data_IF_732751827970
#
_entry.id   IF_732751827970
#
_cell.length_a   1.000
_cell.length_b   1.000
_cell.length_c   1.000
_cell.angle_alpha   90.00
_cell.angle_beta   90.00
_cell.angle_gamma   90.00
#
_symmetry.space_group_name_H-M   'P 1'
#
loop_
_entity.id
_entity.type
_entity.pdbx_description
1 polymer ?
#
# COMPACT_ATOMS: atom_id res chain seq x y z
N UNK A 1 -24.90 -88.62 13.22
CA UNK A 1 -23.88 -88.04 12.55
C UNK A 1 -24.32 -86.90 11.49
N UNK A 2 -25.64 -86.34 11.11
CA UNK A 2 -26.14 -85.23 10.74
C UNK A 2 -25.89 -83.72 11.11
N UNK A 3 -25.39 -83.66 12.75
CA UNK A 3 -25.76 -82.61 13.58
C UNK A 3 -24.59 -82.03 13.37
N UNK A 4 -22.91 -82.55 13.43
CA UNK A 4 -21.95 -82.08 13.63
C UNK A 4 -20.99 -81.49 12.29
N UNK A 5 -21.52 -81.97 11.44
CA UNK A 5 -21.27 -81.53 9.62
C UNK A 5 -21.87 -79.96 9.76
N UNK A 6 -23.15 -79.49 10.09
CA UNK A 6 -23.47 -78.43 10.35
C UNK A 6 -22.70 -77.00 11.26
N UNK A 7 -22.45 -77.75 12.36
CA UNK A 7 -21.46 -76.61 13.36
C UNK A 7 -20.14 -75.95 12.28
N UNK A 8 -19.44 -76.90 12.16
CA UNK A 8 -17.89 -77.43 11.17
C UNK A 8 -18.09 -75.86 10.15
N UNK A 9 -19.68 -76.26 9.06
CA UNK A 9 -19.78 -75.37 7.76
C UNK A 9 -19.66 -73.97 8.22
N UNK A 10 -20.78 -73.62 9.34
CA UNK A 10 -20.68 -72.47 9.94
C UNK A 10 -19.86 -71.53 10.34
N UNK A 11 -18.72 -72.36 11.50
CA UNK A 11 -17.39 -71.66 11.61
C UNK A 11 -16.88 -71.57 10.48
N UNK A 12 -16.74 -72.45 9.18
CA UNK A 12 -15.83 -72.35 8.70
C UNK A 12 -16.35 -71.13 7.89
N UNK A 13 -17.39 -70.87 7.36
CA UNK A 13 -17.96 -69.57 6.61
C UNK A 13 -18.04 -68.07 7.45
N UNK A 14 -17.75 -68.50 8.56
CA UNK A 14 -17.79 -67.34 9.46
C UNK A 14 -16.40 -66.90 9.19
N UNK A 15 -15.24 -67.80 9.44
CA UNK A 15 -14.24 -67.39 9.13
C UNK A 15 -13.35 -66.77 7.90
N UNK A 16 -13.76 -67.90 6.92
CA UNK A 16 -13.85 -67.40 5.54
C UNK A 16 -14.09 -65.33 5.43
N UNK A 17 -15.39 -64.93 6.00
CA UNK A 17 -15.49 -63.84 5.71
C UNK A 17 -14.97 -62.61 6.33
N UNK A 18 -14.52 -63.57 7.84
CA UNK A 18 -13.81 -62.75 8.65
C UNK A 18 -12.16 -62.55 7.95
N UNK A 19 -11.70 -62.90 6.88
CA UNK A 19 -10.27 -62.95 6.47
C UNK A 19 -10.85 -61.72 5.22
N UNK A 20 -11.64 -62.51 3.92
CA UNK A 20 -12.18 -61.72 3.43
C UNK A 20 -12.39 -59.76 3.59
N UNK A 21 -13.02 -60.01 5.05
CA UNK A 21 -13.07 -58.30 5.23
C UNK A 21 -11.95 -57.39 5.90
N UNK A 22 -11.19 -58.68 6.75
CA UNK A 22 -10.18 -57.82 6.87
C UNK A 22 -8.77 -57.60 5.48
N UNK A 23 -8.97 -58.70 4.99
CA UNK A 23 -8.10 -58.61 3.69
C UNK A 23 -8.57 -56.93 2.67
N UNK A 24 -10.12 -57.02 2.59
CA UNK A 24 -10.67 -55.89 1.98
C UNK A 24 -10.55 -54.52 2.72
N UNK A 25 -10.27 -54.45 3.77
CA UNK A 25 -9.94 -53.29 4.71
C UNK A 25 -8.72 -53.08 4.54
N UNK A 26 -7.33 -53.75 4.38
CA UNK A 26 -6.05 -54.17 4.09
C UNK A 26 -5.98 -53.12 2.83
N UNK A 27 -6.74 -53.82 1.80
CA UNK A 27 -6.17 -53.03 0.58
C UNK A 27 -6.71 -51.64 0.60
N UNK A 28 -8.13 -51.25 0.86
CA UNK A 28 -8.85 -49.66 0.91
C UNK A 28 -7.84 -48.96 2.03
N UNK A 29 -7.25 -49.09 2.77
CA UNK A 29 -6.01 -48.59 3.52
C UNK A 29 -4.40 -48.36 2.90
N UNK A 30 -4.33 -49.38 2.06
CA UNK A 30 -3.12 -49.72 1.55
C UNK A 30 -3.46 -48.55 0.37
N UNK A 31 -4.35 -48.60 -0.24
CA UNK A 31 -5.02 -47.67 -1.31
C UNK A 31 -5.01 -45.87 -1.56
N UNK A 32 -4.83 -45.38 -0.24
CA UNK A 32 -4.54 -44.50 0.17
C UNK A 32 -3.33 -43.56 0.64
N UNK A 33 -2.37 -43.87 -0.06
CA UNK A 33 -1.18 -43.18 -0.24
C UNK A 33 -1.54 -42.30 -1.16
N UNK A 34 -2.49 -40.97 -1.47
CA UNK A 34 -1.63 -39.97 -2.07
C UNK A 34 -0.72 -39.35 -1.87
N UNK A 35 0.33 -39.07 -2.48
CA UNK A 35 1.88 -38.39 -2.59
C UNK A 35 1.17 -37.01 -2.32
N UNK A 36 0.75 -36.54 -1.46
CA UNK A 36 0.71 -34.96 -1.46
C UNK A 36 2.25 -34.53 -1.67
N UNK A 37 2.84 -35.05 -3.16
CA UNK A 37 3.67 -33.73 -3.86
C UNK A 37 3.60 -32.33 -2.83
N UNK A 38 3.93 -31.75 -2.34
CA UNK A 38 4.12 -30.18 -1.40
C UNK A 38 4.44 -29.50 -2.69
N UNK A 39 3.89 -29.34 -3.39
CA UNK A 39 4.17 -28.18 -3.94
C UNK A 39 4.32 -26.68 -3.58
N UNK A 40 6.20 -26.71 -3.45
CA UNK A 40 6.12 -25.49 -2.89
C UNK A 40 5.94 -24.23 -3.82
N UNK A 41 5.07 -23.50 -3.95
CA UNK A 41 4.33 -22.24 -4.69
C UNK A 41 5.38 -21.08 -3.90
N UNK A 42 6.31 -20.27 -4.16
CA UNK A 42 7.15 -19.57 -3.87
C UNK A 42 5.96 -18.27 -3.72
N UNK A 43 5.67 -17.80 -2.35
CA UNK A 43 4.47 -16.62 -2.40
C UNK A 43 5.54 -15.62 -2.03
N UNK A 44 5.80 -14.18 -2.78
CA UNK A 44 6.05 -13.03 -1.87
C UNK A 44 4.85 -12.16 -1.67
N UNK A 45 4.90 -12.16 -0.12
CA UNK A 45 3.90 -11.26 -0.09
C UNK A 45 4.31 -9.85 0.47
N UNK A 46 3.73 -9.06 -0.35
CA UNK A 46 3.90 -7.71 -0.54
C UNK A 46 2.87 -6.88 0.85
N UNK A 47 3.69 -6.72 1.89
CA UNK A 47 3.19 -5.59 3.08
C UNK A 47 3.50 -4.35 2.47
N UNK A 48 2.22 -3.21 2.56
CA UNK A 48 2.74 -1.85 2.41
C UNK A 48 2.92 -1.87 4.00
N UNK A 49 4.55 -1.38 4.45
CA UNK A 49 5.28 -1.40 5.54
C UNK A 49 5.80 0.24 6.00
N UNK A 50 5.33 0.98 6.75
CA UNK A 50 5.52 2.13 7.03
C UNK A 50 6.88 1.96 7.85
N UNK A 51 7.60 3.39 6.83
CA UNK A 51 8.85 3.81 7.13
C UNK A 51 9.22 4.34 8.40
N UNK A 52 9.84 4.40 9.97
CA UNK A 52 9.67 5.34 10.45
C UNK A 52 8.87 4.89 11.95
N UNK A 53 8.47 3.35 12.37
CA UNK A 53 8.04 3.03 13.13
C UNK A 53 8.81 2.52 14.16
N UNK A 54 10.14 2.34 13.87
CA UNK A 54 11.24 1.71 14.75
C UNK A 54 11.13 0.03 14.97
N UNK A 55 10.09 -0.51 13.56
CA UNK A 55 10.35 -2.00 13.60
C UNK A 55 11.10 -2.19 12.13
N UNK A 56 12.28 -3.18 12.37
CA UNK A 56 12.75 -3.54 10.95
C UNK A 56 11.65 -4.71 10.29
N UNK A 57 10.68 -4.24 9.33
CA UNK A 57 9.70 -5.34 8.60
C UNK A 57 10.39 -5.80 7.17
N UNK A 58 9.81 -6.71 6.38
CA UNK A 58 10.90 -7.54 5.66
C UNK A 58 11.23 -6.53 4.22
N UNK A 59 10.58 -5.51 3.69
CA UNK A 59 11.10 -4.83 3.35
C UNK A 59 12.40 -3.76 3.42
N UNK A 60 12.40 -3.87 5.10
CA UNK A 60 13.26 -2.91 5.56
C UNK A 60 14.47 -2.83 5.56
N UNK A 61 15.32 -2.67 5.28
CA UNK A 61 17.13 -2.88 5.39
C UNK A 61 17.45 -2.73 6.61
N UNK A 62 16.55 -1.29 7.83
CA UNK A 62 16.78 -0.51 8.49
C UNK A 62 15.50 -0.02 9.50
N UNK A 63 15.23 0.35 10.26
CA UNK A 63 14.62 1.31 10.77
C UNK A 63 14.86 1.77 12.40
N UNK A 64 15.33 2.87 12.50
CA UNK A 64 15.72 3.20 13.76
C UNK A 64 14.41 4.59 13.92
N UNK A 65 13.61 4.75 13.70
CA UNK A 65 12.32 5.18 14.08
C UNK A 65 12.37 7.19 13.47
N UNK A 66 13.72 7.31 12.95
CA UNK A 66 13.77 8.51 13.10
C UNK A 66 14.17 8.82 11.60
N UNK A 67 14.96 7.79 10.54
CA UNK A 67 15.38 8.10 9.76
C UNK A 67 16.46 8.93 9.30
N UNK A 68 17.09 9.78 10.18
CA UNK A 68 18.09 10.49 9.85
C UNK A 68 18.69 10.81 8.86
N UNK A 69 19.19 10.06 8.24
CA UNK A 69 20.66 9.49 7.78
C UNK A 69 22.31 10.12 8.41
N UNK A 70 22.19 10.57 9.82
CA UNK A 70 23.11 11.23 10.54
C UNK A 70 24.23 10.09 10.44
N UNK A 71 25.57 10.62 10.37
CA UNK A 71 27.30 10.26 10.22
C UNK A 71 26.76 9.37 11.84
N UNK A 72 27.64 8.47 11.60
CA UNK A 72 27.69 7.68 12.99
C UNK A 72 29.45 7.35 13.25
N UNK A 73 29.70 7.71 14.23
CA UNK A 73 31.22 7.20 14.56
C UNK A 73 31.53 5.50 14.72
N UNK A 74 30.68 4.70 14.26
CA UNK A 74 30.88 3.66 14.15
C UNK A 74 29.50 2.58 13.69
N UNK A 75 30.24 1.49 13.26
CA UNK A 75 28.87 0.24 12.75
C UNK A 75 28.22 0.10 13.84
N UNK A 76 28.18 0.29 14.96
CA UNK A 76 27.33 -0.20 16.29
C UNK A 76 26.16 0.94 16.70
N UNK A 77 26.66 2.31 15.80
CA UNK A 77 25.89 3.53 16.29
C UNK A 77 24.92 4.01 14.90
N UNK A 78 24.95 3.40 13.46
CA UNK A 78 24.90 3.71 12.72
C UNK A 78 23.25 4.18 12.73
N UNK A 79 22.97 4.56 11.55
CA UNK A 79 21.69 5.40 11.55
C UNK A 79 21.52 4.98 10.63
N UNK A 80 19.76 5.30 9.74
CA UNK A 80 19.06 4.18 9.29
C UNK A 80 19.00 6.34 7.81
N UNK A 81 19.17 6.19 6.64
CA UNK A 81 19.26 6.73 5.79
C UNK A 81 17.65 7.06 5.62
N UNK A 82 17.69 5.68 5.16
CA UNK A 82 16.15 5.88 4.66
C UNK A 82 15.65 4.36 5.07
N UNK A 83 14.41 3.74 5.16
CA UNK A 83 14.50 2.19 5.36
C UNK A 83 14.94 1.36 4.20
N UNK A 84 15.29 1.59 3.97
CA UNK A 84 16.19 0.99 2.29
C UNK A 84 17.88 0.80 2.43
N UNK A 85 18.74 1.99 3.17
CA UNK A 85 19.64 2.26 2.93
C UNK A 85 20.34 2.55 4.42
N UNK A 86 21.55 2.23 4.96
CA UNK A 86 22.16 2.84 6.18
C UNK A 86 22.61 4.35 5.98
N UNK A 87 22.66 5.04 6.99
CA UNK A 87 23.26 6.31 6.78
C UNK A 87 24.48 6.35 6.35
N UNK A 88 25.32 7.18 6.42
CA UNK A 88 27.18 7.79 6.64
C UNK A 88 27.53 7.03 7.36
N UNK A 89 28.63 6.57 7.57
CA UNK A 89 29.14 6.22 8.74
C UNK A 89 30.78 5.20 9.02
N UNK A 90 31.30 5.62 9.91
CA UNK A 90 33.03 5.33 10.10
C UNK A 90 32.71 3.54 10.20
N UNK A 91 33.20 2.98 9.22
CA UNK A 91 34.08 1.85 9.15
C UNK A 91 32.86 0.87 7.80
N UNK A 92 32.58 1.82 6.87
CA UNK A 92 31.69 0.96 5.76
C UNK A 92 32.41 0.93 4.87
N UNK A 93 34.01 1.21 4.85
CA UNK A 93 35.16 1.15 3.42
C UNK A 93 35.02 2.17 2.57
N UNK A 94 33.59 3.60 2.94
CA UNK A 94 33.69 4.43 2.13
C UNK A 94 34.54 6.18 2.92
N UNK A 95 35.52 6.53 2.75
CA UNK A 95 35.74 7.76 3.49
C UNK A 95 34.92 8.99 2.85
N UNK A 96 34.65 9.56 3.95
CA UNK A 96 33.65 10.30 3.67
C UNK A 96 34.33 12.01 4.25
N UNK A 97 34.82 12.57 3.35
CA UNK A 97 35.65 14.27 4.46
C UNK A 97 34.70 14.75 4.39
N UNK A 98 33.35 15.00 4.34
CA UNK A 98 32.58 16.06 4.66
C UNK A 98 32.20 15.94 6.08
N UNK A 99 31.98 14.62 6.39
CA UNK A 99 31.60 14.04 8.01
C UNK A 99 32.91 14.11 9.00
N UNK A 100 33.77 14.18 8.67
CA UNK A 100 35.48 14.24 9.12
C UNK A 100 36.01 13.52 8.97
N UNK A 101 35.85 12.16 8.50
CA UNK A 101 36.99 11.00 8.41
C UNK A 101 38.13 11.08 7.38
N UNK A 102 39.19 10.47 7.88
CA UNK A 102 40.55 10.62 7.66
C UNK A 102 40.88 9.18 6.90
N UNK A 103 40.06 8.28 7.02
CA UNK A 103 40.53 6.69 6.71
C UNK A 103 39.41 6.17 6.49
N UNK A 104 39.14 5.04 6.39
CA UNK A 104 37.74 3.86 6.65
C UNK A 104 38.69 3.04 5.85
N UNK A 105 38.89 1.71 6.88
CA UNK A 105 38.96 0.10 6.61
C UNK A 105 38.26 -0.75 6.09
N UNK A 106 36.86 -0.36 6.54
CA UNK A 106 35.87 -1.54 6.41
C UNK A 106 35.49 -2.14 7.52
N UNK A 107 35.78 -1.49 8.94
CA UNK A 107 35.37 -1.93 10.15
C UNK A 107 36.37 -0.95 11.10
N UNK A 108 35.34 -0.75 12.49
CA UNK A 108 36.19 -0.11 13.86
C UNK A 108 37.13 -0.67 15.11
N UNK A 109 37.74 -1.34 14.30
CA UNK A 109 39.13 -2.14 15.07
C UNK A 109 40.39 -1.05 14.99
N UNK A 110 41.21 -0.91 16.27
CA UNK A 110 41.96 0.16 16.28
C UNK A 110 43.24 -1.11 16.34
N UNK A 111 44.24 -0.22 15.67
CA UNK A 111 46.24 -0.79 14.89
C UNK A 111 45.99 -1.40 13.41
N UNK A 112 44.74 -1.58 12.99
CA UNK A 112 44.15 -2.20 11.89
C UNK A 112 44.34 -0.94 10.58
N UNK A 113 44.93 -0.13 10.47
CA UNK A 113 45.48 1.34 9.77
C UNK A 113 44.15 2.23 9.87
N UNK A 114 42.47 2.48 10.02
CA UNK A 114 41.94 3.57 10.75
C UNK A 114 41.67 2.83 12.09
N UNK A 115 41.61 4.07 13.22
CA UNK A 115 40.89 4.32 14.53
C UNK A 115 40.02 3.95 14.41
N UNK A 116 39.13 3.95 15.51
CA UNK A 116 37.65 3.55 15.85
C UNK A 116 36.72 4.65 15.26
N UNK A 117 37.02 5.69 15.13
CA UNK A 117 36.67 7.13 14.77
C UNK A 117 37.01 7.41 13.76
N UNK A 118 37.56 6.43 12.39
CA UNK A 118 38.33 6.65 11.25
C UNK A 118 39.08 7.88 11.23
N UNK A 119 39.93 8.26 12.11
CA UNK A 119 41.05 8.87 11.99
C UNK A 119 42.18 8.21 11.94
N UNK A 120 43.08 8.65 11.17
CA UNK A 120 44.37 8.11 11.11
C UNK A 120 45.27 8.08 12.24
N UNK A 121 45.99 6.53 12.30
CA UNK A 121 46.14 5.93 13.73
C UNK A 121 47.84 6.56 13.59
N UNK A 122 48.14 8.10 14.87
CA UNK A 122 49.07 7.82 14.96
C UNK A 122 50.05 6.52 15.87
N UNK A 123 50.99 6.03 14.88
CA UNK A 123 51.66 4.64 15.31
C UNK A 123 52.49 5.25 16.91
N UNK A 124 52.29 4.48 17.39
CA UNK A 124 53.58 3.76 18.04
C UNK A 124 54.02 2.52 17.87
N UNK A 125 55.03 2.65 17.00
CA UNK A 125 56.20 1.49 17.05
C UNK A 125 55.72 0.27 18.19
N UNK A 126 55.58 -0.87 18.11
CA UNK A 126 56.54 -1.91 18.57
C UNK A 126 56.20 -3.18 18.30
N UNK A 127 56.78 -4.32 17.62
CA UNK A 127 57.46 -5.65 17.56
C UNK A 127 57.02 -7.12 18.27
N UNK A 128 56.64 -8.33 17.98
CA UNK A 128 56.89 -9.87 18.11
C UNK A 128 56.64 -10.61 17.42
N UNK A 129 56.79 -11.44 16.51
CA UNK A 129 58.06 -11.91 16.91
C UNK A 129 57.79 -13.33 16.46
N UNK A 130 58.33 -14.48 15.12
CA UNK A 130 58.42 -15.57 15.57
C UNK A 130 58.35 -15.92 13.69
N UNK A 131 59.58 -16.41 12.96
CA UNK A 131 59.82 -16.90 11.68
C UNK A 131 59.41 -18.31 11.45
N UNK A 132 59.93 -18.45 10.23
CA UNK A 132 59.65 -19.39 9.32
C UNK A 132 60.67 -19.86 7.96
N UNK A 133 61.66 -20.52 7.79
CA UNK A 133 62.29 -20.51 6.63
C UNK A 133 61.66 -20.91 5.59
N UNK A 134 62.43 -20.12 4.60
CA UNK A 134 62.51 -20.65 2.83
C UNK A 134 61.91 -22.01 2.36
N UNK A 135 61.35 -22.18 1.20
CA UNK A 135 60.98 -23.18 0.02
C UNK A 135 60.56 -22.58 -1.10
N UNK A 136 61.95 -22.89 -1.85
CA UNK A 136 61.87 -22.33 -3.36
C UNK A 136 60.99 -23.67 -4.08
N UNK A 137 60.42 -23.77 -4.95
CA UNK A 137 59.78 -25.14 -6.31
C UNK A 137 58.53 -24.57 -6.33
N UNK A 138 57.96 -24.48 -7.90
CA UNK A 138 57.97 -24.66 -9.07
C UNK A 138 56.94 -26.55 -9.22
N UNK A 139 56.28 -25.94 -10.40
CA UNK A 139 55.56 -26.92 -10.80
C UNK A 139 54.00 -26.41 -11.03
N UNK A 140 53.80 -26.92 -12.36
CA UNK A 140 52.70 -26.02 -13.07
C UNK A 140 52.14 -27.93 -12.66
N UNK A 141 51.09 -27.76 -12.82
CA UNK A 141 49.58 -29.09 -13.43
C UNK A 141 47.54 -28.05 -13.25
N UNK A 142 47.58 -28.13 -14.60
CA UNK A 142 46.64 -28.94 -15.32
C UNK A 142 45.36 -29.43 -14.55
N UNK A 143 44.54 -29.14 -14.87
CA UNK A 143 43.44 -28.79 -13.97
C UNK A 143 42.92 -30.64 -14.04
N UNK A 144 41.95 -31.15 -13.04
CA UNK A 144 40.64 -32.04 -13.56
C UNK A 144 39.41 -31.71 -12.57
N UNK A 145 38.14 -31.37 -13.42
CA UNK A 145 37.22 -30.82 -12.68
C UNK A 145 36.64 -31.90 -12.34
N UNK A 146 35.86 -31.83 -10.93
CA UNK A 146 34.37 -32.76 -10.67
C UNK A 146 35.43 -33.33 -9.07
N UNK A 147 35.20 -32.58 -7.99
CA UNK A 147 34.40 -33.05 -6.66
C UNK A 147 33.57 -32.10 -5.92
N UNK A 148 32.70 -31.46 -6.44
CA UNK A 148 32.05 -30.60 -5.32
C UNK A 148 30.78 -31.33 -5.39
N UNK A 149 30.10 -31.85 -4.64
CA UNK A 149 29.22 -32.85 -5.03
C UNK A 149 27.80 -32.11 -4.87
N UNK A 150 27.30 -31.37 -5.79
CA UNK A 150 26.35 -31.14 -6.53
C UNK A 150 26.28 -31.74 -7.63
N UNK A 151 24.95 -32.21 -7.28
CA UNK A 151 24.21 -33.55 -8.25
C UNK A 151 23.82 -32.62 -9.43
N UNK A 152 23.90 -33.40 -10.55
CA UNK A 152 24.63 -33.59 -12.13
C UNK A 152 23.09 -32.90 -12.32
N UNK A 153 23.30 -31.39 -12.68
CA UNK A 153 22.45 -31.17 -13.66
C UNK A 153 22.30 -31.53 -15.04
N UNK A 154 21.59 -32.04 -15.49
CA UNK A 154 20.75 -32.79 -16.67
C UNK A 154 21.30 -32.69 -18.13
N UNK A 155 21.72 -33.81 -18.54
CA UNK A 155 21.44 -34.29 -20.26
C UNK A 155 20.34 -34.32 -19.90
N UNK A 156 19.47 -33.30 -20.18
CA UNK A 156 18.61 -32.79 -21.07
C UNK A 156 18.45 -31.56 -20.91
N UNK A 157 18.52 -30.29 -21.93
CA UNK A 157 18.46 -28.85 -21.60
C UNK A 157 16.94 -28.58 -21.36
N UNK A 158 15.96 -28.61 -20.57
CA UNK A 158 14.78 -28.01 -20.24
C UNK A 158 14.62 -28.22 -18.49
N UNK A 159 15.43 -27.12 -18.02
CA UNK A 159 14.07 -27.44 -16.59
C UNK A 159 12.87 -26.61 -17.28
N UNK A 160 11.86 -27.11 -17.71
CA UNK A 160 10.37 -26.35 -17.59
C UNK A 160 9.97 -25.71 -16.23
N UNK A 161 10.25 -24.95 -15.77
CA UNK A 161 10.09 -24.55 -14.54
C UNK A 161 8.61 -23.43 -14.95
N UNK A 162 7.58 -23.98 -15.32
CA UNK A 162 6.27 -23.30 -15.65
C UNK A 162 5.45 -23.02 -14.41
N UNK A 163 6.08 -22.03 -13.18
CA UNK A 163 5.24 -21.88 -12.44
C UNK A 163 4.78 -21.17 -12.97
N UNK A 164 3.41 -20.80 -12.90
CA UNK A 164 2.49 -19.99 -13.33
C UNK A 164 2.40 -18.50 -12.08
N UNK A 165 2.20 -17.58 -12.90
CA UNK A 165 3.24 -16.29 -12.64
C UNK A 165 1.83 -15.32 -12.13
N UNK A 166 1.85 -15.33 -10.81
CA UNK A 166 0.24 -15.42 -10.47
C UNK A 166 0.16 -14.33 -9.21
N UNK A 167 -0.85 -13.16 -9.32
CA UNK A 167 -0.93 -12.40 -8.41
C UNK A 167 -2.80 -12.16 -7.59
N UNK A 168 -2.52 -12.50 -6.28
CA UNK A 168 -3.61 -12.51 -4.97
C UNK A 168 -3.69 -10.94 -4.48
N UNK A 169 -4.83 -10.51 -4.69
CA UNK A 169 -4.99 -9.19 -4.16
C UNK A 169 -5.78 -9.04 -3.42
N UNK A 170 -6.04 -8.44 -2.16
CA UNK A 170 -6.66 -8.40 -0.94
C UNK A 170 -6.56 -6.59 -0.22
N UNK A 171 -7.89 -6.77 0.52
CA UNK A 171 -8.43 -4.99 0.56
C UNK A 171 -9.61 -5.12 1.49
N UNK A 172 -9.66 -3.90 2.12
CA UNK A 172 -10.77 -3.45 2.24
C UNK A 172 -11.72 -2.41 1.49
N UNK A 173 -12.65 -2.23 1.23
CA UNK A 173 -14.13 -1.04 0.97
C UNK A 173 -14.83 -0.82 1.98
N UNK A 174 -16.01 -0.71 0.98
CA UNK A 174 -17.38 -0.51 1.84
C UNK A 174 -18.34 -1.60 1.63
N UNK A 175 -19.31 -2.29 2.05
CA UNK A 175 -19.89 -3.27 2.53
C UNK A 175 -20.76 -3.41 1.25
N UNK A 176 -20.40 -4.16 0.23
CA UNK A 176 -21.59 -4.09 -0.76
C UNK A 176 -20.74 -3.43 -2.28
N UNK A 177 -19.88 -2.24 -1.84
CA UNK A 177 -19.44 -1.58 -2.65
C UNK A 177 -18.77 -1.78 -3.66
N UNK A 178 -19.14 -1.28 -4.97
CA UNK A 178 -18.47 -1.99 -6.52
C UNK A 178 -16.70 -1.43 -6.70
N UNK A 179 -15.59 -2.35 -6.89
CA UNK A 179 -14.40 -1.93 -6.93
C UNK A 179 -14.26 -2.50 -8.63
N UNK A 180 -13.53 -0.61 -9.29
CA UNK A 180 -13.05 -0.86 -10.15
C UNK A 180 -11.29 -0.95 -10.41
N UNK A 181 -10.96 -2.37 -10.57
CA UNK A 181 -9.42 -2.28 -10.75
C UNK A 181 -9.36 -1.69 -12.48
N UNK A 182 -8.26 -0.67 -12.11
CA UNK A 182 -7.40 -0.55 -13.05
C UNK A 182 -5.61 -1.11 -13.48
N UNK A 183 -5.88 -1.13 -14.89
CA UNK A 183 -4.05 -1.40 -15.17
C UNK A 183 -4.23 -0.39 -16.04
N UNK A 184 -2.94 -0.04 -16.26
CA UNK A 184 -2.38 1.32 -17.42
C UNK A 184 -3.41 2.20 -17.49
N UNK A 185 -4.28 2.72 -16.46
CA UNK A 185 -5.56 3.42 -16.70
C UNK A 185 -6.44 2.97 -17.51
N UNK A 186 -6.41 1.60 -17.92
CA UNK A 186 -7.96 0.68 -18.55
C UNK A 186 -8.49 -0.19 -17.01
N UNK A 187 -9.91 -0.37 -17.40
CA UNK A 187 -10.58 -1.49 -16.59
C UNK A 187 -9.88 -2.70 -17.01
N UNK A 188 -9.27 -3.73 -16.05
CA UNK A 188 -8.84 -4.88 -15.80
C UNK A 188 -9.97 -5.44 -15.79
N UNK A 189 -10.97 -5.42 -14.25
CA UNK A 189 -11.37 -6.13 -13.67
C UNK A 189 -12.34 -5.43 -12.67
N UNK A 190 -13.93 -5.16 -12.34
CA UNK A 190 -14.45 -5.21 -11.81
C UNK A 190 -14.70 -6.15 -10.64
N UNK A 191 -14.62 -6.03 -9.00
CA UNK A 191 -15.08 -7.27 -8.01
C UNK A 191 -16.20 -5.92 -6.85
N UNK A 192 -16.94 -6.83 -6.17
CA UNK A 192 -17.57 -6.52 -5.63
C UNK A 192 -17.10 -7.26 -3.99
N UNK A 193 -16.90 -5.99 -3.25
CA UNK A 193 -16.95 -5.96 -1.66
C UNK A 193 -17.84 -6.92 -1.17
N UNK A 194 -17.47 -7.96 0.29
CA UNK A 194 -18.44 -8.98 0.56
C UNK A 194 -19.07 -7.74 1.78
N UNK A 195 -20.25 -8.47 2.62
CA UNK A 195 -20.84 -7.68 4.18
C UNK A 195 -19.86 -7.35 5.06
N UNK A 196 -18.83 -7.66 4.63
CA UNK A 196 -17.39 -7.75 6.04
C UNK A 196 -16.28 -6.54 5.31
N UNK A 197 -17.00 -5.78 4.17
CA UNK A 197 -16.37 -4.83 3.61
C UNK A 197 -14.88 -5.40 3.30
N UNK A 198 -14.59 -6.52 3.10
CA UNK A 198 -13.43 -7.42 2.61
C UNK A 198 -13.44 -7.78 0.79
N UNK A 199 -12.47 -7.20 -0.41
CA UNK A 199 -12.50 -8.06 -1.41
C UNK A 199 -10.91 -8.75 -1.75
N UNK A 200 -11.48 -10.21 -2.43
CA UNK A 200 -10.22 -10.71 -2.76
C UNK A 200 -10.57 -11.01 -4.19
N UNK A 201 -9.40 -11.24 -5.27
CA UNK A 201 -9.39 -11.63 -6.21
C UNK A 201 -7.70 -12.05 -6.89
N UNK A 202 -7.93 -13.30 -8.00
CA UNK A 202 -6.32 -13.55 -8.23
C UNK A 202 -6.75 -13.29 -9.73
N UNK A 203 -5.35 -12.79 -10.27
CA UNK A 203 -4.89 -12.25 -11.90
C UNK A 203 -4.12 -13.67 -11.97
N UNK A 204 -4.21 -14.22 -12.68
CA UNK A 204 -2.94 -15.53 -13.34
C UNK A 204 -2.26 -15.35 -14.62
N UNK A 205 -1.26 -15.97 -14.97
CA UNK A 205 -0.70 -15.18 -16.22
C UNK A 205 -0.07 -14.05 -16.38
N UNK A 206 0.49 -13.58 -14.96
CA UNK A 206 0.90 -11.98 -15.03
C UNK A 206 2.39 -11.90 -15.49
N UNK A 207 2.71 -11.09 -16.67
CA UNK A 207 3.68 -10.41 -16.95
C UNK A 207 4.62 -10.28 -15.32
N UNK A 208 6.19 -10.40 -15.58
CA UNK A 208 6.71 -10.10 -14.13
C UNK A 208 7.77 -8.70 -14.79
N UNK A 209 8.04 -8.09 -13.88
CA UNK A 209 7.91 -6.68 -13.85
C UNK A 209 7.19 -5.54 -12.94
N UNK A 210 7.83 -4.39 -13.05
CA UNK A 210 7.00 -3.55 -12.30
C UNK A 210 5.42 -2.98 -12.56
N UNK A 211 4.73 -3.51 -11.79
CA UNK A 211 3.36 -2.95 -12.19
C UNK A 211 2.63 -2.31 -11.57
N UNK A 212 1.81 -1.46 -12.25
CA UNK A 212 0.46 0.00 -11.23
C UNK A 212 -0.44 -0.90 -11.82
N UNK A 213 -1.49 -1.03 -10.21
CA UNK A 213 -2.28 -1.04 -10.43
C UNK A 213 -3.51 0.32 -9.52
N UNK A 214 -4.18 0.36 -10.45
CA UNK A 214 -5.45 1.67 -9.67
C UNK A 214 -7.00 1.23 -9.26
N UNK A 215 -7.18 1.91 -8.05
CA UNK A 215 -7.94 1.33 -7.46
C UNK A 215 -9.18 2.04 -7.04
N UNK A 216 -10.63 2.10 -7.39
CA UNK A 216 -11.87 2.75 -7.13
C UNK A 216 -13.20 2.18 -6.83
N UNK A 217 -13.68 2.57 -5.65
CA UNK A 217 -14.75 2.26 -5.22
C UNK A 217 -16.45 2.79 -5.77
N UNK A 218 -17.07 2.35 -5.95
CA UNK A 218 -18.28 3.46 -5.88
C UNK A 218 -19.17 2.56 -4.92
N UNK A 219 -20.02 3.43 -3.75
CA UNK A 219 -20.94 3.06 -3.17
C UNK A 219 -22.44 2.74 -3.72
N UNK A 220 -23.40 2.09 -2.73
CA UNK A 220 -24.50 1.78 -3.29
C UNK A 220 -25.19 3.40 -3.71
N UNK A 221 -24.66 4.50 -3.30
CA UNK A 221 -25.56 5.43 -3.56
C UNK A 221 -24.59 6.27 -5.42
N UNK A 222 -23.75 4.81 -5.68
CA UNK A 222 -23.21 5.69 -6.92
C UNK A 222 -21.80 6.29 -6.97
N UNK A 223 -21.27 7.04 -5.50
CA UNK A 223 -20.74 7.33 -5.42
C UNK A 223 -19.30 7.01 -5.44
N UNK A 224 -18.53 7.72 -5.75
CA UNK A 224 -16.63 7.30 -6.61
C UNK A 224 -15.89 7.66 -5.21
N UNK A 225 -14.96 7.33 -4.67
CA UNK A 225 -13.83 7.21 -4.05
C UNK A 225 -12.63 7.70 -5.34
N UNK A 226 -11.71 8.58 -4.23
CA UNK A 226 -10.36 8.45 -5.22
C UNK A 226 -9.68 7.45 -5.73
N UNK A 227 -9.00 7.19 -6.78
CA UNK A 227 -8.41 6.08 -6.92
C UNK A 227 -6.70 6.17 -6.47
N UNK A 228 -6.88 4.88 -5.73
CA UNK A 228 -5.93 4.72 -5.26
C UNK A 228 -4.77 3.83 -5.81
N UNK A 229 -3.97 4.42 -6.18
CA UNK A 229 -2.62 3.42 -6.89
C UNK A 229 -1.24 2.64 -6.24
N UNK A 230 -1.61 1.13 -6.77
CA UNK A 230 0.00 0.73 -5.71
C UNK A 230 0.67 0.68 -7.10
N UNK A 231 1.63 0.35 -6.64
CA UNK A 231 2.78 0.25 -7.74
C UNK A 231 3.92 -0.99 -7.06
N UNK A 232 4.40 -2.11 -7.89
CA UNK A 232 5.05 -3.10 -7.33
C UNK A 232 5.82 -4.10 -8.32
N UNK A 233 6.36 -5.01 -7.79
CA UNK A 233 7.19 -5.92 -9.04
C UNK A 233 6.93 -7.61 -8.44
N UNK A 234 6.31 -7.53 -9.85
CA UNK A 234 5.66 -9.38 -10.14
C UNK A 234 7.25 -10.10 -10.37
N UNK A 235 6.70 -10.76 -9.61
CA UNK A 235 8.30 -11.56 -9.50
C UNK A 235 7.78 -12.93 -10.55
N UNK A 236 8.85 -13.70 -11.24
CA UNK A 236 8.72 -14.31 -12.43
C UNK A 236 8.45 -15.53 -11.49
N UNK A 237 7.15 -16.75 -12.08
CA UNK A 237 7.11 -17.93 -11.95
C UNK A 237 6.76 -18.03 -9.99
N UNK A 238 6.58 -17.00 -9.59
CA UNK A 238 6.03 -17.12 -7.96
C UNK A 238 4.42 -16.48 -7.93
N UNK A 239 3.50 -16.54 -6.95
CA UNK A 239 2.92 -16.16 -6.14
C UNK A 239 3.01 -14.69 -5.48
N UNK A 240 2.80 -13.44 -6.32
CA UNK A 240 3.00 -12.26 -5.33
C UNK A 240 1.33 -11.77 -5.01
N UNK A 241 1.42 -11.47 -3.54
CA UNK A 241 0.25 -11.00 -2.72
C UNK A 241 0.26 -9.98 -2.80
N UNK A 242 -0.92 -9.11 -3.31
CA UNK A 242 -0.48 -7.64 -2.61
C UNK A 242 -1.84 -7.18 -1.63
N UNK A 243 -1.46 -7.23 -0.19
CA UNK A 243 -2.31 -7.21 0.65
C UNK A 243 -2.60 -5.60 1.27
N UNK A 244 -3.43 -5.43 2.19
CA UNK A 244 -3.75 -4.14 2.75
C UNK A 244 -3.85 -3.06 2.13
N UNK A 245 -5.08 -3.35 0.98
CA UNK A 245 -5.00 -2.06 0.26
C UNK A 245 -6.56 -1.43 0.80
N UNK A 246 -6.82 -0.37 1.33
CA UNK A 246 -7.77 0.30 2.02
C UNK A 246 -8.46 1.36 0.91
N UNK A 247 -9.68 1.08 0.75
CA UNK A 247 -10.06 2.65 -0.13
C UNK A 247 -10.69 3.55 0.54
N UNK A 248 -10.36 4.89 0.78
CA UNK A 248 -10.55 5.64 0.74
C UNK A 248 -12.44 6.33 0.69
N UNK A 249 -12.91 7.13 2.32
CA UNK A 249 -14.38 6.84 2.14
C UNK A 249 -14.48 7.45 1.06
N UNK A 250 -15.78 7.45 0.44
CA UNK A 250 -16.96 8.46 -0.48
C UNK A 250 -16.89 9.62 0.63
N UNK A 251 -17.69 10.80 -0.14
CA UNK A 251 -17.61 11.92 0.55
C UNK A 251 -18.64 13.03 -0.68
N UNK A 252 -20.26 13.39 0.25
CA UNK A 252 -20.88 13.86 -0.33
C UNK A 252 -21.10 15.49 0.42
N UNK A 253 -21.35 16.24 0.27
CA UNK A 253 -21.78 17.83 0.94
C UNK A 253 -23.72 17.97 0.68
N UNK A 254 -24.44 18.20 1.39
CA UNK A 254 -25.75 18.47 1.49
C UNK A 254 -26.12 19.44 2.84
N UNK A 255 -27.13 20.38 2.16
CA UNK A 255 -26.78 21.46 0.93
C UNK A 255 -25.46 21.22 0.25
N UNK A 256 -24.96 22.00 -1.03
CA UNK A 256 -23.85 22.51 -1.51
C UNK A 256 -23.72 23.80 -1.20
N UNK A 257 -25.00 24.42 -1.27
CA UNK A 257 -24.88 25.87 -0.63
C UNK A 257 -25.55 25.63 0.49
N UNK A 258 -25.13 26.72 1.79
CA UNK A 258 -25.80 26.81 3.08
C UNK A 258 -25.33 28.54 3.55
N UNK A 259 -26.53 28.69 4.09
CA UNK A 259 -26.56 30.02 4.39
C UNK A 259 -25.89 30.15 5.96
N UNK A 260 -25.22 30.60 6.41
CA UNK A 260 -23.82 31.09 7.38
C UNK A 260 -24.89 30.54 8.71
N UNK A 261 -24.69 29.52 9.78
CA UNK A 261 -24.79 29.29 10.72
C UNK A 261 -26.40 28.79 10.37
N UNK A 262 -25.89 27.62 9.46
CA UNK A 262 -27.16 27.04 9.01
C UNK A 262 -26.18 25.52 9.28
N UNK A 263 -27.22 24.95 9.33
CA UNK A 263 -26.10 23.03 9.09
C UNK A 263 -26.24 22.74 8.02
N UNK A 264 -25.14 21.82 7.77
CA UNK A 264 -24.46 21.11 6.51
C UNK A 264 -24.37 19.64 7.18
N UNK A 265 -24.66 18.93 5.93
CA UNK A 265 -24.31 17.73 6.52
C UNK A 265 -23.52 16.77 5.10
N UNK A 266 -22.04 16.21 5.95
CA UNK A 266 -20.85 15.23 5.39
C UNK A 266 -21.33 14.10 5.36
N UNK A 267 -21.82 13.28 4.41
CA UNK A 267 -22.28 12.33 4.55
C UNK A 267 -21.32 11.11 3.07
N UNK A 268 -20.98 9.62 3.83
CA UNK A 268 -20.35 9.32 3.00
C UNK A 268 -20.77 7.47 3.02
N UNK A 269 -19.78 6.65 2.58
CA UNK A 269 -19.69 5.31 2.77
C UNK A 269 -17.91 5.13 3.20
N UNK A 270 -17.78 4.00 4.41
CA UNK A 270 -16.22 4.21 4.65
C UNK A 270 -16.50 2.60 5.38
N UNK A 271 -15.34 2.21 6.45
CA UNK A 271 -15.22 0.76 6.57
C UNK A 271 -16.08 0.98 7.83
N UNK A 272 -16.82 -0.20 8.27
CA UNK A 272 -17.91 -0.57 9.22
C UNK A 272 -17.19 -0.43 10.53
N UNK A 273 -17.72 0.18 11.66
CA UNK A 273 -17.11 0.18 12.97
C UNK A 273 -15.57 1.30 12.97
N UNK A 274 -15.19 1.59 11.89
CA UNK A 274 -14.46 2.74 12.05
C UNK A 274 -14.77 4.11 12.47
N UNK A 275 -14.09 5.23 12.71
CA UNK A 275 -13.97 6.59 13.23
C UNK A 275 -13.52 7.11 11.91
N UNK A 276 -14.42 7.90 11.26
CA UNK A 276 -14.50 8.95 9.80
C UNK A 276 -14.11 9.61 10.49
N UNK A 277 -13.22 10.83 9.88
CA UNK A 277 -13.04 12.10 10.80
C UNK A 277 -12.76 13.24 8.74
N UNK A 278 -13.45 13.60 9.14
CA UNK A 278 -13.66 15.34 8.28
C UNK A 278 -13.17 16.40 8.40
N UNK A 279 -12.58 17.30 7.75
CA UNK A 279 -10.88 18.31 7.58
C UNK A 279 -11.93 19.16 6.71
N UNK A 280 -12.43 20.19 7.38
CA UNK A 280 -12.72 21.21 6.67
C UNK A 280 -11.90 22.46 6.60
N UNK A 281 -11.41 22.80 5.58
CA UNK A 281 -10.28 23.75 5.24
C UNK A 281 -9.14 23.31 5.52
N UNK A 282 -8.42 24.27 6.41
CA UNK A 282 -7.18 24.29 6.95
C UNK A 282 -7.20 23.99 8.90
N UNK A 283 -8.60 23.50 9.24
CA UNK A 283 -8.88 22.78 10.62
C UNK A 283 -7.86 21.84 11.06
N UNK A 284 -7.12 22.44 12.24
CA UNK A 284 -6.08 21.42 12.66
C UNK A 284 -6.89 20.39 13.46
N UNK A 285 -7.91 20.77 14.05
CA UNK A 285 -9.17 19.61 14.24
C UNK A 285 -10.24 18.70 13.56
N UNK A 286 -10.46 17.46 13.25
CA UNK A 286 -11.15 17.17 12.45
C UNK A 286 -12.67 16.95 13.10
N UNK A 287 -13.55 16.79 12.55
CA UNK A 287 -15.17 16.66 12.87
C UNK A 287 -14.78 15.25 12.95
N UNK A 288 -15.83 13.92 13.89
CA UNK A 288 -15.34 13.24 13.69
C UNK A 288 -17.23 12.06 13.97
N UNK A 289 -16.78 10.68 13.54
CA UNK A 289 -18.61 10.27 13.64
C UNK A 289 -17.86 9.02 13.54
N UNK A 290 -18.70 8.09 13.71
CA UNK A 290 -18.43 6.08 13.48
C UNK A 290 -19.52 6.16 12.71
N UNK A 291 -18.92 5.46 11.59
CA UNK A 291 -19.18 4.46 10.53
C UNK A 291 -20.42 3.51 10.86
N UNK A 292 -21.22 3.61 10.23
CA UNK A 292 -22.61 2.37 10.69
C UNK A 292 -22.23 0.95 10.46
N UNK A 293 -22.75 0.01 10.92
CA UNK A 293 -22.19 -1.28 10.05
C UNK A 293 -22.66 -1.61 9.07
N UNK A 294 -23.20 -0.93 8.17
CA UNK A 294 -23.34 -0.54 6.81
C UNK A 294 -22.05 0.11 5.91
N UNK A 295 -21.61 0.52 6.87
CA UNK A 295 -20.15 1.70 6.26
C UNK A 295 -20.68 2.95 5.92
N UNK A 296 -22.05 3.25 6.31
CA UNK A 296 -22.86 4.33 6.09
C UNK A 296 -22.30 5.63 7.16
N UNK A 297 -21.77 6.74 6.77
CA UNK A 297 -21.31 7.82 7.72
C UNK A 297 -22.21 9.24 7.39
N UNK A 298 -22.27 9.98 8.57
CA UNK A 298 -22.60 11.12 8.48
C UNK A 298 -22.55 12.38 9.72
N UNK A 299 -21.93 13.51 9.35
CA UNK A 299 -21.65 14.81 10.13
C UNK A 299 -22.45 15.38 9.71
N UNK A 300 -23.15 16.27 11.21
CA UNK A 300 -23.55 17.19 10.74
C UNK A 300 -23.03 18.61 11.20
N UNK A 301 -22.49 19.62 10.55
CA UNK A 301 -21.46 20.45 11.30
C UNK A 301 -22.74 22.36 10.73
N UNK A 302 -22.05 22.60 11.84
CA UNK A 302 -23.25 24.09 11.89
C UNK A 302 -21.63 25.31 11.34
N UNK A 303 -22.54 25.96 10.45
CA UNK A 303 -21.52 26.80 9.32
C UNK A 303 -21.70 28.08 9.99
N UNK A 304 -21.55 28.38 11.08
CA UNK A 304 -21.36 29.44 12.03
C UNK A 304 -19.82 30.20 12.42
N UNK A 305 -18.91 29.18 12.22
CA UNK A 305 -18.08 29.54 12.34
C UNK A 305 -16.89 29.34 10.83
N UNK A 306 -17.65 29.20 9.63
CA UNK A 306 -16.76 29.50 8.50
C UNK A 306 -17.26 31.45 7.97
N UNK A 307 -16.28 31.46 6.94
CA UNK A 307 -16.65 32.82 6.40
C UNK A 307 -17.55 32.46 6.17
N UNK A 308 -18.20 33.67 5.38
CA UNK A 308 -19.65 34.32 5.07
C UNK A 308 -18.95 34.51 3.58
N UNK A 309 -20.21 34.06 2.96
CA UNK A 309 -19.85 34.38 1.37
C UNK A 309 -18.41 33.85 0.80
N UNK A 310 -18.20 32.70 1.18
CA UNK A 310 -16.97 32.33 0.71
C UNK A 310 -17.29 30.77 0.55
N UNK A 311 -16.26 30.47 -0.14
CA UNK A 311 -16.16 28.55 -0.69
C UNK A 311 -15.14 28.04 0.51
N UNK A 312 -15.37 26.93 1.09
CA UNK A 312 -15.43 25.79 1.52
C UNK A 312 -15.13 24.62 0.93
N UNK A 313 -13.74 24.09 2.02
CA UNK A 313 -13.36 22.38 1.16
C UNK A 313 -13.47 21.91 2.45
N UNK A 314 -13.92 20.43 2.07
CA UNK A 314 -13.66 19.44 3.27
C UNK A 314 -13.40 18.05 2.20
N UNK A 315 -12.94 17.16 3.14
CA UNK A 315 -12.27 15.97 2.80
C UNK A 315 -12.22 15.28 3.80
N UNK A 316 -11.92 13.71 3.58
CA UNK A 316 -12.56 12.81 5.03
C UNK A 316 -11.68 11.92 4.79
N UNK A 317 -11.20 11.52 5.97
CA UNK A 317 -10.47 9.96 6.18
C UNK A 317 -11.07 9.04 6.91
N UNK A 318 -10.65 7.82 7.36
CA UNK A 318 -10.99 7.00 8.82
C UNK A 318 -9.64 6.38 9.28
N UNK A 319 -10.07 6.24 10.63
CA UNK A 319 -9.04 5.57 11.57
C UNK A 319 -10.19 4.49 11.97
N UNK A 320 -9.02 2.99 12.09
CA UNK A 320 -9.78 1.87 13.43
C UNK A 320 -8.97 2.38 14.87
N UNK A 321 -10.23 2.46 16.22
CA UNK A 321 -9.42 2.94 17.39
C UNK A 321 -8.98 1.99 17.86
N UNK A 322 -8.96 0.73 17.41
CA UNK A 322 -8.66 -0.74 17.90
C UNK A 322 -7.29 -0.94 17.25
N UNK A 323 -6.67 -0.04 16.31
CA UNK A 323 -5.61 -0.81 15.53
C UNK A 323 -5.10 0.71 14.78
N UNK A 324 -4.90 1.30 15.26
CA UNK A 324 -4.37 3.12 15.16
C UNK A 324 -3.42 2.55 13.54
N UNK A 325 -2.88 1.61 13.32
CA UNK A 325 -2.48 1.04 11.49
C UNK A 325 -3.10 1.20 10.46
N UNK A 326 -4.40 1.05 11.02
CA UNK A 326 -5.58 1.13 10.24
C UNK A 326 -5.92 2.61 9.27
N UNK A 327 -5.63 2.87 8.72
CA UNK A 327 -5.81 4.61 8.68
C UNK A 327 -5.74 5.05 7.24
N UNK A 328 -6.58 4.72 6.52
CA UNK A 328 -7.14 5.24 5.28
C UNK A 328 -6.33 6.75 4.76
N UNK A 329 -6.33 6.55 3.35
CA UNK A 329 -6.13 8.25 2.89
C UNK A 329 -7.36 9.02 2.51
N UNK A 330 -7.19 10.10 2.12
CA UNK A 330 -8.29 11.31 1.91
C UNK A 330 -8.91 10.78 1.03
N UNK A 331 -10.41 11.21 1.03
CA UNK A 331 -11.44 11.10 0.01
C UNK A 331 -11.42 12.42 -0.88
N UNK A 332 -12.05 11.95 -2.40
CA UNK A 332 -11.99 13.33 -2.90
C UNK A 332 -12.84 14.45 -2.17
N UNK A 333 -11.80 15.81 -2.28
CA UNK A 333 -11.88 16.87 -1.74
C UNK A 333 -13.01 17.92 -2.51
N UNK A 334 -14.15 17.82 -2.04
CA UNK A 334 -15.35 18.37 -2.10
C UNK A 334 -15.39 20.01 -1.43
N UNK A 335 -16.14 20.51 -2.32
CA UNK A 335 -16.73 22.06 -2.38
C UNK A 335 -17.33 21.95 -1.95
N UNK A 336 -18.25 23.30 -1.25
CA UNK A 336 -19.56 23.91 -0.75
C UNK A 336 -19.07 25.46 -0.41
N UNK A 337 -20.46 25.77 -0.29
CA UNK A 337 -20.52 27.58 -0.50
C UNK A 337 -21.19 27.98 0.85
N UNK A 338 -21.09 28.78 1.50
CA UNK A 338 -21.38 29.70 2.86
C UNK A 338 -21.58 30.88 2.36
N UNK A 339 -22.92 30.94 2.15
CA UNK A 339 -23.28 32.26 2.10
C UNK A 339 -25.00 32.47 1.71
N UNK A 340 -25.56 33.76 1.79
CA UNK A 340 -26.88 34.23 1.68
C UNK A 340 -27.05 34.64 0.54
N UNK A 341 -25.95 35.62 -0.66
CA UNK A 341 -26.16 35.48 -1.98
C UNK A 341 -26.57 34.92 -2.40
N UNK A 342 -27.34 34.75 -3.57
CA UNK A 342 -27.68 33.77 -4.73
C UNK A 342 -27.16 34.21 -5.80
N UNK A 343 -26.02 33.55 -5.73
CA UNK A 343 -25.52 33.52 -7.58
C UNK A 343 -26.69 33.63 -8.73
N UNK A 344 -27.79 33.32 -8.12
CA UNK A 344 -28.76 33.98 -9.24
C UNK A 344 -30.59 33.89 -8.91
N UNK A 345 -30.60 35.27 -8.69
CA UNK A 345 -32.07 35.75 -9.48
C UNK A 345 -31.96 36.86 -10.25
N UNK A 346 -30.60 36.77 -11.35
CA UNK A 346 -30.50 37.75 -12.22
C UNK A 346 -28.83 37.89 -11.99
N UNK A 347 -28.00 37.35 -11.64
CA UNK A 347 -26.24 37.03 -11.77
C UNK A 347 -25.83 35.91 -12.44
N UNK A 348 -25.56 35.77 -13.22
CA UNK A 348 -25.07 33.77 -13.67
C UNK A 348 -23.36 34.42 -13.92
N UNK A 349 -22.82 33.22 -13.52
CA UNK A 349 -21.24 32.83 -13.95
C UNK A 349 -20.86 32.59 -15.17
N UNK A 350 -22.22 32.65 -16.18
CA UNK A 350 -22.27 33.05 -17.56
C UNK A 350 -22.25 34.74 -17.51
N UNK A 351 -21.09 34.71 -18.45
CA UNK A 351 -20.56 36.65 -18.12
C UNK A 351 -21.15 36.58 -19.65
N UNK A 352 -20.85 36.17 -20.92
CA UNK A 352 -21.68 36.57 -21.95
C UNK A 352 -22.93 36.24 -22.37
N UNK A 353 -23.82 35.55 -21.40
CA UNK A 353 -25.20 34.81 -21.65
C UNK A 353 -25.15 33.94 -22.73
N UNK A 354 -24.65 33.20 -22.76
CA UNK A 354 -24.64 32.04 -24.13
C UNK A 354 -24.69 31.14 -23.20
N UNK A 355 -25.48 30.53 -22.14
CA UNK A 355 -26.23 29.42 -21.19
C UNK A 355 -25.42 28.86 -20.89
N UNK A 356 -23.84 28.59 -20.99
CA UNK A 356 -22.46 27.60 -20.62
C UNK A 356 -22.00 28.65 -19.60
N UNK A 357 -21.06 28.09 -18.81
CA UNK A 357 -20.22 28.68 -17.99
C UNK A 357 -18.80 27.79 -18.28
N UNK A 358 -18.31 28.54 -19.26
CA UNK A 358 -16.53 27.83 -20.12
C UNK A 358 -15.28 28.61 -19.82
N UNK A 359 -14.20 28.70 -20.62
CA UNK A 359 -13.55 29.26 -21.04
C UNK A 359 -13.31 30.65 -21.10
N UNK A 360 -14.12 31.20 -21.86
CA UNK A 360 -14.73 32.31 -22.47
C UNK A 360 -15.37 32.96 -21.22
N UNK A 361 -15.90 32.92 -20.48
CA UNK A 361 -16.44 33.67 -19.46
C UNK A 361 -15.12 33.65 -18.41
N UNK A 362 -14.44 32.59 -18.19
CA UNK A 362 -13.34 32.88 -17.37
C UNK A 362 -12.23 34.14 -17.91
N UNK A 363 -12.31 33.93 -18.83
CA UNK A 363 -11.32 34.98 -20.13
C UNK A 363 -12.60 36.01 -19.79
N UNK A 364 -13.42 36.92 -19.60
CA UNK A 364 -14.34 37.63 -19.51
C UNK A 364 -14.36 38.31 -17.91
N UNK A 365 -14.12 37.58 -16.93
CA UNK A 365 -13.90 37.38 -15.59
C UNK A 365 -12.21 38.10 -15.36
N UNK A 366 -11.44 37.62 -15.97
CA UNK A 366 -9.57 37.45 -15.95
C UNK A 366 -9.29 38.79 -16.53
N UNK A 367 -10.09 38.98 -17.58
CA UNK A 367 -9.78 40.57 -18.12
C UNK A 367 -10.31 41.77 -17.54
N UNK A 368 -11.51 42.00 -16.60
CA UNK A 368 -12.08 42.70 -15.63
C UNK A 368 -11.43 42.17 -14.68
N UNK A 369 -10.23 41.24 -14.23
CA UNK A 369 -9.99 41.18 -12.90
C UNK A 369 -9.12 42.39 -11.95
N UNK A 370 -9.41 42.62 -10.64
CA UNK A 370 -8.91 43.57 -9.49
C UNK A 370 -9.62 45.17 -10.29
N UNK A 371 -10.96 44.55 -10.90
CA UNK A 371 -11.88 45.96 -11.11
C UNK A 371 -13.08 46.23 -10.44
N UNK A 372 -13.87 46.62 -10.69
CA UNK A 372 -15.62 47.20 -9.98
C UNK A 372 -16.05 47.10 -11.30
N UNK A 373 -15.91 46.17 -11.79
CA UNK A 373 -16.70 45.67 -13.13
C UNK A 373 -18.37 45.17 -12.97
N UNK A 374 -19.49 45.73 -12.52
CA UNK A 374 -20.50 45.12 -11.78
C UNK A 374 -20.86 43.69 -12.66
N UNK A 375 -20.67 42.93 -14.01
CA UNK A 375 -20.74 42.06 -14.27
C UNK A 375 -20.22 41.23 -14.25
N UNK A 376 -18.78 41.32 -14.50
CA UNK A 376 -17.58 40.76 -13.26
C UNK A 376 -17.65 40.01 -12.25
N UNK A 377 -17.93 41.22 -11.29
CA UNK A 377 -18.19 40.82 -9.74
C UNK A 377 -19.12 40.54 -9.34
N UNK A 378 -19.42 38.94 -9.43
CA UNK A 378 -20.24 37.75 -9.48
C UNK A 378 -20.77 38.11 -7.98
N UNK A 379 -20.02 37.86 -7.00
CA UNK A 379 -19.75 38.15 -5.33
C UNK A 379 -20.55 39.35 -5.24
N UNK A 380 -20.53 40.84 -6.11
CA UNK A 380 -21.13 42.13 -5.58
C UNK A 380 -20.16 42.87 -3.97
N UNK A 381 -19.30 41.88 -4.19
CA UNK A 381 -18.32 42.54 -3.07
C UNK A 381 -17.64 44.28 -3.50
N UNK A 382 -17.49 44.58 -4.93
CA UNK A 382 -17.03 45.81 -5.42
C UNK A 382 -15.87 45.30 -6.33
N UNK A 383 -15.29 44.21 -6.10
CA UNK A 383 -14.09 44.03 -6.92
C UNK A 383 -13.54 42.34 -7.30
N UNK A 384 -13.62 42.74 -8.69
CA UNK A 384 -13.32 41.19 -9.73
C UNK A 384 -12.01 40.80 -9.09
N UNK A 385 -12.44 39.93 -7.73
CA UNK A 385 -11.18 38.72 -7.66
C UNK A 385 -11.22 37.40 -7.38
N UNK A 386 -10.72 36.69 -6.23
CA UNK A 386 -9.96 35.40 -6.07
C UNK A 386 -11.58 34.47 -6.10
N UNK A 387 -12.73 35.46 -5.07
CA UNK A 387 -13.90 34.86 -4.89
C UNK A 387 -14.88 35.11 -5.90
N UNK A 388 -14.71 36.18 -6.82
CA UNK A 388 -15.55 35.62 -8.40
C UNK A 388 -14.77 34.53 -9.27
N UNK A 389 -13.91 34.26 -9.36
CA UNK A 389 -13.39 33.35 -10.27
C UNK A 389 -13.74 31.90 -9.67
N UNK A 390 -13.71 31.67 -7.91
CA UNK A 390 -14.37 30.14 -7.13
C UNK A 390 -15.83 30.16 -7.52
N UNK A 391 -16.71 31.08 -7.74
CA UNK A 391 -17.97 31.39 -8.02
C UNK A 391 -18.09 31.03 -9.53
N UNK A 392 -17.35 31.11 -10.75
CA UNK A 392 -17.34 30.58 -11.60
C UNK A 392 -17.14 29.80 -11.95
N UNK A 393 -15.85 29.29 -11.07
CA UNK A 393 -15.88 27.75 -10.78
C UNK A 393 -16.67 26.89 -10.75
N UNK A 394 -17.51 27.16 -9.66
CA UNK A 394 -18.70 26.76 -9.06
C UNK A 394 -19.65 25.97 -10.35
N UNK A 395 -19.94 27.27 -10.95
CA UNK A 395 -21.12 27.03 -12.10
C UNK A 395 -20.53 26.21 -13.69
N UNK A 396 -19.58 25.93 -13.62
CA UNK A 396 -18.33 25.62 -14.46
C UNK A 396 -19.32 24.16 -15.16
N UNK A 397 -19.71 24.52 -16.39
CA UNK A 397 -20.39 23.28 -17.34
C UNK A 397 -19.95 22.80 -18.47
N UNK A 398 -18.55 23.26 -18.73
CA UNK A 398 -17.36 22.86 -19.59
C UNK A 398 -17.51 23.25 -20.49
#
# INVERSE_FOLDING_TARGET
>A
MYDTLHVISRWFVQTLLLVFFFLFVFIYIGAQTDSAQAQYVATTTVSLTVCGDSLVAPSEFCDDGINSGLYAFSIATRNCSSCTAWGQYCGDGVIQPFEGEECDDGNNTAGDYCDVVCQNESDPVTEGGGGGSGGSGGGGGRGTPGDDGIPDASVDGSIEYIGETNLNIAGRAYPGATITVLRDGEVERVVEADSSANFNFSLTEQTPGITTLGFWAADRAGRRSITYAATFQVVQNAVTTLSGILIPPTLTVTPEKAAQGTTISFAGSALPSTKVQAYIDKADKPEETLASSNGEWAISYDTSKLTNEAFHTVKANYIDEKNIQLKSGYSLITNFYVGTRDVNTGLTADLNNDGVVNLTDFSILLFNWNTTNAQADINKDGSVTLPDFSILLFYWTG
#
